data_IF_260854722988
#
_entry.id   IF_260854722988
#
_cell.length_a   1.000
_cell.length_b   1.000
_cell.length_c   1.000
_cell.angle_alpha   90.00
_cell.angle_beta   90.00
_cell.angle_gamma   90.00
#
_symmetry.space_group_name_H-M   'P 1'
#
loop_
_entity.id
_entity.type
_entity.pdbx_description
1 polymer ?
#
# COMPACT_ATOMS: atom_id res chain seq x y z
N UNK A 1 8.33 -8.79 -15.35
CA UNK A 1 7.74 -8.37 -13.74
C UNK A 1 7.52 -10.15 -13.33
N UNK A 2 8.13 -10.23 -11.91
CA UNK A 2 8.25 -11.71 -11.30
C UNK A 2 6.79 -11.04 -10.27
N UNK A 3 5.69 -11.39 -10.37
CA UNK A 3 4.66 -11.58 -9.23
C UNK A 3 4.50 -12.36 -8.49
N UNK A 4 5.30 -13.71 -8.37
CA UNK A 4 5.37 -14.14 -7.13
C UNK A 4 6.23 -14.10 -6.16
N UNK A 5 6.87 -13.12 -5.98
CA UNK A 5 8.04 -12.91 -5.38
C UNK A 5 7.43 -12.46 -3.94
N UNK A 6 8.18 -13.07 -2.94
CA UNK A 6 7.58 -13.26 -1.75
C UNK A 6 7.95 -12.31 -0.80
N UNK A 7 9.47 -11.94 -0.85
CA UNK A 7 10.12 -11.07 -0.25
C UNK A 7 10.85 -9.73 -0.87
N UNK A 8 10.69 -8.95 -0.18
CA UNK A 8 11.77 -7.90 -1.00
C UNK A 8 12.22 -6.77 0.37
N UNK A 9 13.59 -6.28 0.35
CA UNK A 9 13.71 -5.41 0.92
C UNK A 9 13.12 -3.98 0.70
N UNK A 10 12.67 -2.81 1.18
CA UNK A 10 11.99 -1.07 0.86
C UNK A 10 12.70 -0.81 1.41
N UNK A 11 12.73 0.50 1.12
CA UNK A 11 13.17 2.06 1.94
C UNK A 11 12.02 3.17 1.67
N UNK A 12 12.33 4.25 2.06
CA UNK A 12 11.34 5.76 1.30
C UNK A 12 13.20 6.19 0.45
N UNK A 13 12.40 7.20 0.16
CA UNK A 13 13.14 8.22 -0.77
C UNK A 13 14.87 8.52 -0.24
N UNK A 14 14.51 8.90 0.59
CA UNK A 14 15.69 9.78 1.66
C UNK A 14 16.57 8.56 1.89
N UNK A 15 15.82 7.17 1.41
CA UNK A 15 16.80 6.10 2.37
C UNK A 15 16.74 5.36 3.39
N UNK A 16 16.16 7.27 4.48
CA UNK A 16 16.37 6.78 6.28
C UNK A 16 15.90 5.57 6.29
N UNK A 17 14.52 5.63 6.44
CA UNK A 17 13.18 4.33 6.62
C UNK A 17 14.21 3.01 5.32
N UNK A 18 14.24 1.98 6.26
CA UNK A 18 14.60 0.74 5.67
C UNK A 18 13.50 -0.28 6.28
N UNK A 19 13.07 -1.55 5.44
CA UNK A 19 12.45 -2.59 5.83
C UNK A 19 12.70 -3.51 5.03
N UNK A 20 12.13 -4.99 5.86
CA UNK A 20 12.02 -5.97 4.99
C UNK A 20 10.95 -6.40 5.15
N UNK A 21 9.91 -6.97 4.41
CA UNK A 21 8.55 -7.36 3.81
C UNK A 21 8.43 -8.49 3.06
N UNK A 22 7.53 -9.49 3.86
CA UNK A 22 7.00 -10.37 3.30
C UNK A 22 5.83 -10.29 2.63
N UNK A 23 5.74 -10.83 1.88
CA UNK A 23 4.60 -10.36 0.77
C UNK A 23 3.12 -11.58 1.13
N UNK A 24 2.21 -11.52 1.24
CA UNK A 24 1.31 -12.58 1.40
C UNK A 24 0.76 -12.98 0.06
N UNK A 25 0.72 -12.42 -1.10
CA UNK A 25 0.81 -13.15 -1.99
C UNK A 25 1.37 -12.33 -3.16
N UNK A 26 2.14 -12.19 -2.91
CA UNK A 26 3.76 -11.30 -4.16
C UNK A 26 2.94 -9.93 -4.37
N UNK A 27 3.27 -9.32 -5.60
CA UNK A 27 2.90 -8.21 -6.27
C UNK A 27 1.31 -8.66 -6.71
N UNK A 28 0.71 -9.57 -6.70
CA UNK A 28 -0.16 -10.20 -7.48
C UNK A 28 -1.80 -9.18 -6.49
N UNK A 29 -1.62 -9.05 -5.55
CA UNK A 29 -2.29 -7.77 -4.14
C UNK A 29 -2.24 -6.56 -5.06
N UNK A 30 -1.97 -6.23 -5.64
CA UNK A 30 -1.31 -4.79 -6.46
C UNK A 30 -2.80 -4.44 -6.70
N UNK A 31 -2.80 -2.99 -5.91
CA UNK A 31 -4.13 -2.23 -5.61
C UNK A 31 -3.93 -0.49 -6.13
N UNK A 32 -5.19 0.22 -6.01
CA UNK A 32 -5.37 1.47 -5.88
C UNK A 32 -6.47 1.77 -5.06
N UNK A 33 -6.62 2.46 -4.16
CA UNK A 33 -7.91 2.97 -3.67
C UNK A 33 -8.01 4.38 -3.83
N UNK A 34 -9.70 4.58 -3.87
CA UNK A 34 -10.14 5.86 -4.32
C UNK A 34 -10.58 6.85 -3.22
N UNK A 35 -10.44 6.09 -1.87
CA UNK A 35 -10.37 6.76 -0.53
C UNK A 35 -10.18 8.44 -0.81
N UNK A 36 -10.54 9.11 0.46
CA UNK A 36 -10.30 10.73 0.25
C UNK A 36 -8.78 11.11 0.36
N UNK A 37 -7.51 10.06 1.19
CA UNK A 37 -6.54 10.06 1.16
C UNK A 37 -6.00 9.15 0.33
N UNK A 38 -6.00 8.12 -0.14
CA UNK A 38 -5.73 7.54 -0.90
C UNK A 38 -5.79 7.93 -2.31
N UNK A 39 -6.73 8.80 -2.76
CA UNK A 39 -6.95 9.35 -4.17
C UNK A 39 -5.94 10.73 -4.19
N UNK A 40 -5.37 10.92 -3.37
CA UNK A 40 -4.54 12.37 -3.35
C UNK A 40 -3.16 11.48 -3.41
N UNK A 41 -2.74 10.56 -2.16
CA UNK A 41 -1.68 9.95 -2.30
C UNK A 41 -1.13 9.60 -3.79
N UNK A 42 -2.05 8.34 -4.62
CA UNK A 42 -1.95 7.75 -5.87
C UNK A 42 -1.35 6.59 -5.76
N UNK A 43 -0.88 6.49 -4.21
CA UNK A 43 0.23 4.75 -4.56
C UNK A 43 -0.40 3.65 -4.84
N UNK A 44 0.36 2.69 -5.48
CA UNK A 44 -0.06 1.31 -5.96
C UNK A 44 0.10 0.59 -4.22
N UNK A 45 -0.52 -0.52 -3.84
CA UNK A 45 -0.03 -1.05 -2.58
C UNK A 45 -0.12 -2.31 -3.10
N UNK A 46 0.66 -2.79 -2.04
CA UNK A 46 0.62 -4.72 -1.93
C UNK A 46 0.19 -5.48 -0.20
N UNK A 47 -0.75 -6.29 -0.48
CA UNK A 47 -0.47 -6.38 1.19
C UNK A 47 0.78 -7.60 1.97
N UNK A 48 0.33 -7.04 2.67
CA UNK A 48 1.98 -7.90 4.20
C UNK A 48 0.95 -8.20 5.77
N UNK A 49 0.78 -9.81 6.16
CA UNK A 49 0.38 -9.51 7.27
C UNK A 49 1.50 -7.93 8.26
N UNK A 50 0.61 -8.22 9.68
CA UNK A 50 1.81 -7.55 10.62
C UNK A 50 2.66 -7.84 10.82
N UNK A 51 2.67 -9.31 11.25
CA UNK A 51 4.00 -9.64 11.64
C UNK A 51 5.04 -10.18 10.54
N UNK A 52 5.02 -9.09 9.38
CA UNK A 52 5.58 -9.59 7.96
C UNK A 52 6.27 -8.48 7.76
N UNK A 53 6.30 -7.23 8.61
CA UNK A 53 7.40 -6.27 8.05
C UNK A 53 8.36 -6.09 9.75
N UNK A 54 9.54 -6.18 8.86
CA UNK A 54 10.61 -5.57 10.09
C UNK A 54 11.16 -4.23 9.46
N UNK A 55 11.26 -3.12 10.71
CA UNK A 55 11.52 -1.95 10.06
C UNK A 55 13.05 -2.37 10.74
N UNK A 56 13.82 -2.02 9.55
CA UNK A 56 15.37 -2.58 9.34
C UNK A 56 16.45 -0.69 10.25
N UNK A 57 15.91 0.07 9.84
CA UNK A 57 16.67 1.38 9.99
C UNK A 57 15.73 2.62 9.99
N UNK A 58 15.65 3.44 11.03
CA UNK A 58 15.03 4.43 11.08
C UNK A 58 13.63 4.33 11.84
N UNK A 59 12.69 3.51 12.04
CA UNK A 59 11.66 3.27 12.99
C UNK A 59 11.22 3.95 13.66
N UNK A 60 12.37 5.57 14.10
CA UNK A 60 12.22 6.92 14.70
C UNK A 60 11.53 8.12 13.66
N UNK A 61 12.13 7.62 12.13
CA UNK A 61 11.62 8.45 11.07
C UNK A 61 10.42 8.26 11.12
N UNK A 62 9.78 7.26 11.17
CA UNK A 62 8.20 7.01 10.56
C UNK A 62 6.97 7.83 11.15
N UNK A 63 6.23 8.67 10.72
CA UNK A 63 5.36 9.35 11.06
C UNK A 63 4.54 8.85 10.72
N UNK A 64 3.30 9.28 12.05
CA UNK A 64 2.14 7.96 11.89
C UNK A 64 0.40 9.15 11.37
N UNK A 65 -0.02 9.24 10.39
CA UNK A 65 -1.20 9.99 10.13
C UNK A 65 -2.35 9.10 10.50
N UNK A 66 -3.72 9.59 11.15
CA UNK A 66 -4.67 9.26 11.57
C UNK A 66 -6.18 9.98 11.24
N UNK A 67 -6.42 9.38 10.64
CA UNK A 67 -7.94 10.61 10.28
C UNK A 67 -9.30 9.69 10.33
N UNK A 68 -10.46 10.31 10.27
CA UNK A 68 -11.39 9.74 10.22
C UNK A 68 -12.13 8.29 11.84
N UNK A 69 -12.15 7.04 11.57
CA UNK A 69 -11.95 6.36 12.50
C UNK A 69 -10.82 6.45 13.74
N UNK A 70 -9.94 6.56 12.98
CA UNK A 70 -8.21 6.27 13.05
C UNK A 70 -8.17 4.30 13.27
N UNK A 71 -9.13 3.76 12.93
CA UNK A 71 -8.64 2.24 12.77
C UNK A 71 -7.28 2.03 11.24
N UNK A 72 -7.40 2.85 10.46
CA UNK A 72 -6.44 2.96 9.42
C UNK A 72 -5.18 3.83 10.19
N UNK A 73 -4.24 3.13 10.07
CA UNK A 73 -2.68 3.82 10.01
C UNK A 73 -1.64 3.75 9.33
N UNK A 74 -1.71 4.93 8.51
CA UNK A 74 -0.53 5.40 7.63
C UNK A 74 0.88 6.28 8.56
N UNK A 75 2.11 5.56 7.92
CA UNK A 75 3.14 5.93 8.08
C UNK A 75 3.85 6.34 6.84
N UNK A 76 4.87 7.33 7.46
CA UNK A 76 5.10 7.89 6.10
C UNK A 76 6.77 8.45 6.77
N UNK A 77 7.90 8.66 6.05
CA UNK A 77 8.86 9.49 6.61
C UNK A 77 9.06 10.83 7.01
N UNK A 78 9.25 10.98 7.94
CA UNK A 78 9.33 12.34 8.69
C UNK A 78 10.57 13.51 8.11
N UNK A 79 11.59 12.77 7.18
CA UNK A 79 12.49 13.47 6.43
C UNK A 79 12.08 13.24 5.02
N UNK A 80 11.97 12.74 4.43
CA UNK A 80 11.41 13.08 2.95
C UNK A 80 9.95 12.79 2.30
N UNK A 81 9.00 12.55 3.50
CA UNK A 81 7.60 12.48 3.04
C UNK A 81 6.94 11.29 2.67
N UNK A 82 7.81 10.43 2.30
CA UNK A 82 7.02 9.09 1.37
C UNK A 82 6.77 8.29 2.34
N UNK A 83 5.47 7.84 1.79
CA UNK A 83 4.51 7.18 2.58
C UNK A 83 5.43 5.63 2.39
N UNK A 84 5.17 4.87 3.41
CA UNK A 84 5.62 3.35 3.33
C UNK A 84 5.12 2.07 3.57
N UNK A 85 4.23 2.23 4.51
CA UNK A 85 3.02 1.41 4.23
C UNK A 85 1.59 1.62 5.51
N UNK A 86 0.90 1.11 5.77
CA UNK A 86 -0.53 1.56 6.42
C UNK A 86 -1.21 0.22 6.58
N UNK A 87 -1.60 0.34 8.13
CA UNK A 87 -2.40 -0.86 8.89
C UNK A 87 -4.00 -0.23 7.92
N UNK A 88 -4.74 -1.78 7.35
CA UNK A 88 -5.24 -1.24 6.71
C UNK A 88 -7.33 -0.95 7.53
N UNK A 89 -7.81 -0.44 7.05
CA UNK A 89 -8.86 -0.33 8.04
C UNK A 89 -10.00 -1.69 7.50
N UNK A 90 -10.05 -1.99 6.02
CA UNK A 90 -10.80 -3.36 5.91
C UNK A 90 -10.11 -4.28 6.56
N UNK A 91 -9.49 -4.38 6.68
CA UNK A 91 -8.30 -5.63 7.26
C UNK A 91 -7.30 -5.23 7.95
N UNK A 92 -7.56 -5.13 9.54
CA UNK A 92 -6.87 -4.30 10.72
C UNK A 92 -5.49 -5.25 10.83
N UNK A 93 -5.46 -6.59 10.25
CA UNK A 93 -4.66 -7.66 10.47
C UNK A 93 -3.43 -7.56 9.52
N UNK A 94 -3.70 -6.29 8.54
CA UNK A 94 -2.91 -6.48 7.37
C UNK A 94 -2.77 -5.12 6.83
N UNK A 95 -0.96 -4.87 6.66
CA UNK A 95 -0.64 -3.77 6.04
C UNK A 95 -0.81 -3.48 4.51
N UNK A 96 -1.15 -2.51 4.09
CA UNK A 96 -0.90 -2.27 2.39
C UNK A 96 0.40 -1.40 2.43
N UNK A 97 1.70 -1.75 1.64
CA UNK A 97 2.68 -1.57 1.55
C UNK A 97 3.33 -1.11 0.03
N UNK A 98 4.10 0.19 0.09
CA UNK A 98 3.94 1.07 -1.30
C UNK A 98 4.67 0.21 -1.98
N UNK A 99 4.51 -0.11 -2.99
CA UNK A 99 5.27 -0.77 -4.30
C UNK A 99 6.07 0.45 -4.50
N UNK A 100 6.36 1.45 -4.30
CA UNK A 100 7.32 2.72 -5.59
C UNK A 100 8.87 2.48 -4.40
N UNK A 101 7.99 1.92 -2.71
CA UNK A 101 9.24 1.35 -1.73
C UNK A 101 10.40 0.41 -1.88
N UNK A 102 9.73 -0.63 -3.02
CA UNK A 102 10.17 -1.79 -3.10
C UNK A 102 10.99 -2.05 -3.77
N UNK A 103 12.61 -2.54 -3.24
CA UNK A 103 13.52 -2.58 -4.05
C UNK A 103 13.11 -3.21 -5.95
N UNK A 104 13.30 -2.77 -6.87
CA UNK A 104 13.47 -3.03 -8.21
C UNK A 104 11.67 -3.42 -8.55
N UNK A 105 11.27 -2.90 -7.97
CA UNK A 105 9.41 -2.55 -8.38
C UNK A 105 9.37 -1.01 -8.49
N UNK A 106 8.67 -0.57 -9.47
CA UNK A 106 7.72 0.43 -9.73
C UNK A 106 6.49 0.13 -10.15
N UNK A 107 5.48 1.40 -9.68
CA UNK A 107 3.98 1.21 -10.16
C UNK A 107 3.74 1.07 -11.38
N UNK A 108 5.19 1.34 -12.19
CA UNK A 108 5.09 1.61 -13.49
C UNK A 108 5.16 0.11 -14.28
N UNK A 109 5.65 -0.64 -13.52
CA UNK A 109 5.88 -2.00 -13.84
C UNK A 109 3.91 -2.68 -14.27
N UNK A 110 3.36 -2.24 -13.64
CA UNK A 110 2.10 -2.79 -13.76
C UNK A 110 1.17 -2.08 -15.04
N UNK A 111 1.03 -2.82 -15.90
CA UNK A 111 0.08 -2.85 -16.79
C UNK A 111 -1.52 -2.08 -16.99
N UNK A 112 -1.93 -2.89 -15.79
CA UNK A 112 -3.31 -2.27 -14.66
C UNK A 112 -3.06 -2.63 -13.59
N UNK A 113 -4.13 -2.08 -12.72
CA UNK A 113 -4.40 -2.30 -11.57
C UNK A 113 -5.76 -1.70 -10.93
N UNK A 114 -6.27 -2.81 -9.96
CA UNK A 114 -7.85 -2.40 -9.58
C UNK A 114 -7.70 -1.71 -9.05
N UNK A 115 -8.85 -0.36 -8.92
CA UNK A 115 -9.35 0.18 -8.20
C UNK A 115 -10.19 -0.29 -6.68
N UNK A 116 -10.20 0.02 -5.84
CA UNK A 116 -10.89 -0.38 -4.73
C UNK A 116 -11.83 0.60 -4.38
N UNK A 117 -13.19 0.46 -3.63
CA UNK A 117 -14.05 1.18 -3.49
C UNK A 117 -13.67 2.05 -2.12
N UNK A 118 -12.81 2.98 -2.02
CA UNK A 118 -12.78 3.62 -0.39
C UNK A 118 -13.62 4.79 -0.18
N UNK A 119 -14.27 4.76 -1.55
CA UNK A 119 -15.85 5.76 -0.77
C UNK A 119 -16.59 5.15 0.02
N UNK A 120 -17.30 3.76 -0.84
CA UNK A 120 -18.07 3.51 0.27
C UNK A 120 -17.51 2.45 0.53
N UNK A 121 -17.00 2.62 1.54
CA UNK A 121 -16.12 1.04 2.16
C UNK A 121 -16.47 0.25 2.60
N UNK A 122 -15.79 -0.82 2.55
CA UNK A 122 -16.62 -2.48 2.67
C UNK A 122 -17.53 -2.13 4.27
N UNK A 123 -16.49 -1.64 5.46
CA UNK A 123 -16.79 -1.69 6.70
C UNK A 123 -17.90 -0.47 7.02
N UNK A 124 -18.23 -0.05 5.73
CA UNK A 124 -19.58 1.24 6.08
C UNK A 124 -20.54 0.62 5.29
N UNK A 125 -21.02 -0.45 4.61
CA UNK A 125 -21.53 -1.03 4.36
C UNK A 125 -22.39 -2.32 4.43
N UNK A 126 -23.59 -2.98 4.41
CA UNK A 126 -24.20 -3.71 5.31
C UNK A 126 -23.96 -4.93 4.68
N UNK A 127 -23.74 -5.70 5.22
CA UNK A 127 -23.31 -7.27 5.24
C UNK A 127 -24.05 -8.06 3.87
N UNK A 128 -23.02 -8.45 3.07
CA UNK A 128 -23.47 -9.30 1.77
C UNK A 128 -23.77 -8.50 0.33
N UNK A 129 -23.52 -6.84 0.57
CA UNK A 129 -23.41 -6.03 -0.05
C UNK A 129 -21.69 -5.74 -1.34
N UNK A 130 -22.42 -5.90 -2.72
CA UNK A 130 -21.05 -6.64 -3.46
C UNK A 130 -19.44 -5.14 -3.09
N UNK A 131 -18.70 -6.22 -3.23
CA UNK A 131 -17.21 -5.63 -2.79
C UNK A 131 -16.26 -5.90 -3.81
N UNK A 132 -16.15 -6.02 -5.42
CA UNK A 132 -15.91 -5.47 -6.22
C UNK A 132 -14.99 -4.27 -6.49
N UNK A 133 -13.99 -4.25 -7.51
CA UNK A 133 -13.33 -2.64 -7.73
C UNK A 133 -14.52 -2.08 -8.33
N UNK A 134 -14.33 -0.97 -8.42
CA UNK A 134 -15.01 0.09 -8.61
C UNK A 134 -14.35 0.40 -10.41
N UNK A 135 -13.21 0.60 -10.45
CA UNK A 135 -12.57 0.32 -11.87
C UNK A 135 -11.03 0.18 -11.99
N UNK A 136 -10.24 0.04 -12.87
CA UNK A 136 -9.05 -0.04 -13.48
C UNK A 136 -8.23 0.96 -13.84
N UNK A 137 -7.24 1.20 -13.40
CA UNK A 137 -6.18 2.55 -13.67
C UNK A 137 -5.47 1.12 -14.89
N UNK A 138 -5.30 2.05 -16.41
CA UNK A 138 -4.26 0.77 -17.05
C UNK A 138 -2.73 2.28 -17.46
N UNK A 139 -1.84 1.92 -17.27
CA UNK A 139 -0.12 2.00 -18.17
C UNK A 139 -0.01 1.71 -18.91
N UNK A 140 -0.12 2.61 -20.19
CA UNK A 140 0.44 2.31 -21.99
C UNK A 140 1.87 3.21 -21.97
N UNK A 141 3.18 2.17 -21.48
CA UNK A 141 4.38 2.38 -21.89
C UNK A 141 4.40 3.72 -23.28
N UNK A 142 4.50 5.07 -23.67
CA UNK A 142 5.05 5.43 -24.86
C UNK A 142 5.88 4.93 -25.65
N UNK A 143 5.43 5.18 -26.84
CA UNK A 143 6.09 4.09 -28.34
C UNK A 143 7.34 4.87 -28.72
#
# INVERSE_FOLDING_TARGET
MNKDIKALNGACHCGGVRFHVRLANGLHSARRCNCSYCRMRGAVVVTAKLADIEILQGAELLTLYEFNTGTAKHYFCSRCGIYTHHQRRSDPDQYGVNVACLEGVSPFDFAEVPVSDGVNHPADRAAGTGSGPVGVLRYFPAE
#
